data_IF_864273166130
#
_entry.id   IF_864273166130
#
_cell.length_a   1.000
_cell.length_b   1.000
_cell.length_c   1.000
_cell.angle_alpha   90.00
_cell.angle_beta   90.00
_cell.angle_gamma   90.00
#
_symmetry.space_group_name_H-M   'P 1'
#
loop_
_entity.id
_entity.type
_entity.pdbx_description
1 polymer ?
#
# COMPACT_ATOMS: atom_id res chain seq x y z
N UNK A 1 4.31 9.79 -40.06
CA UNK A 1 4.99 8.98 -39.45
C UNK A 1 4.58 9.22 -38.35
N UNK A 2 4.62 7.82 -37.46
CA UNK A 2 4.46 7.49 -35.87
C UNK A 2 5.46 8.04 -35.40
N UNK A 3 5.65 9.38 -34.25
CA UNK A 3 6.70 9.66 -33.51
C UNK A 3 7.62 8.14 -32.62
N UNK A 4 8.41 8.43 -32.48
CA UNK A 4 9.45 7.79 -31.76
C UNK A 4 8.99 7.58 -30.66
N UNK A 5 8.26 8.58 -29.75
CA UNK A 5 7.16 8.47 -28.38
C UNK A 5 6.33 7.67 -28.77
N UNK A 6 5.81 7.79 -29.52
CA UNK A 6 4.41 6.73 -30.00
C UNK A 6 4.75 5.02 -30.03
N UNK A 7 5.87 5.13 -30.72
CA UNK A 7 6.45 3.81 -31.00
C UNK A 7 7.05 3.29 -29.53
N UNK A 8 7.80 3.70 -28.66
CA UNK A 8 8.17 3.46 -27.54
C UNK A 8 6.74 2.91 -26.66
N UNK A 9 5.55 3.83 -26.53
CA UNK A 9 4.75 3.45 -25.30
C UNK A 9 3.81 2.32 -25.85
N UNK A 10 3.79 2.10 -27.44
CA UNK A 10 3.43 0.55 -27.69
C UNK A 10 4.18 -0.16 -27.43
N UNK A 11 5.41 -0.37 -27.40
CA UNK A 11 6.57 -1.50 -27.16
C UNK A 11 6.27 -1.50 -25.58
N UNK A 12 6.33 -0.54 -24.90
CA UNK A 12 5.98 -0.76 -23.22
C UNK A 12 4.67 -0.90 -23.16
N UNK A 13 3.59 -0.84 -23.70
CA UNK A 13 2.33 -1.04 -23.14
C UNK A 13 2.34 -3.02 -23.85
N UNK A 14 2.49 -2.94 -24.81
CA UNK A 14 2.56 -4.36 -24.99
C UNK A 14 3.04 -5.07 -24.40
N UNK A 15 4.69 -4.88 -24.55
CA UNK A 15 4.93 -6.24 -22.79
C UNK A 15 4.82 -5.95 -21.76
N UNK A 16 3.92 -4.88 -21.33
CA UNK A 16 3.49 -4.30 -20.00
C UNK A 16 2.13 -5.71 -19.86
N UNK A 17 1.46 -5.40 -20.91
CA UNK A 17 0.03 -5.90 -21.28
C UNK A 17 0.34 -8.29 -21.50
N UNK A 18 1.21 -7.91 -22.30
CA UNK A 18 1.81 -9.27 -22.59
C UNK A 18 2.45 -10.19 -20.91
N UNK A 19 3.37 -9.97 -20.17
CA UNK A 19 3.75 -9.94 -18.96
C UNK A 19 2.57 -10.11 -17.79
N UNK A 20 1.34 -9.12 -18.34
CA UNK A 20 -0.11 -9.74 -17.48
C UNK A 20 -0.75 -10.85 -17.86
N UNK A 21 -0.53 -11.21 -19.21
CA UNK A 21 -1.26 -12.29 -19.75
C UNK A 21 -0.48 -13.57 -19.32
N UNK A 22 0.61 -13.44 -19.10
CA UNK A 22 1.84 -14.75 -18.66
C UNK A 22 0.96 -14.71 -16.95
N UNK A 23 1.21 -16.43 -16.34
CA UNK A 23 0.69 -16.32 -14.65
C UNK A 23 1.78 -15.93 -13.87
N UNK A 24 2.84 -14.95 -14.59
CA UNK A 24 3.15 -13.87 -13.11
C UNK A 24 2.06 -12.35 -12.85
N UNK A 25 1.14 -12.94 -12.47
CA UNK A 25 -0.15 -12.08 -11.85
C UNK A 25 0.78 -11.32 -10.65
N UNK A 26 1.19 -10.13 -11.09
CA UNK A 26 1.42 -9.41 -9.76
C UNK A 26 0.07 -8.69 -9.45
N UNK A 27 -0.48 -9.58 -7.98
CA UNK A 27 -1.68 -10.29 -7.50
C UNK A 27 -1.68 -9.47 -6.14
N UNK A 28 -2.58 -8.95 -5.58
CA UNK A 28 -3.00 -8.64 -4.18
C UNK A 28 -3.31 -10.80 -3.25
N UNK A 29 -2.62 -10.55 -2.56
CA UNK A 29 -2.98 -12.46 -2.08
C UNK A 29 -4.39 -12.51 -2.59
N UNK A 30 -5.28 -12.27 -2.28
CA UNK A 30 -6.83 -12.13 -2.21
C UNK A 30 -7.30 -12.19 -3.66
N UNK A 31 -6.09 -11.89 -4.94
CA UNK A 31 -6.41 -12.45 -6.31
C UNK A 31 -5.75 -13.96 -6.40
N UNK A 32 -5.00 -14.40 -5.37
CA UNK A 32 -4.44 -15.89 -5.97
C UNK A 32 -5.53 -16.85 -5.21
N UNK A 33 -5.95 -17.08 -4.24
CA UNK A 33 -6.73 -17.33 -3.23
C UNK A 33 -8.49 -17.26 -2.35
N UNK A 34 -8.93 -18.15 -1.99
CA UNK A 34 -9.57 -17.88 -0.81
C UNK A 34 -9.16 -17.61 0.48
N UNK A 35 -9.61 -17.26 1.86
CA UNK A 35 -8.66 -16.90 2.77
C UNK A 35 -8.64 -18.35 3.30
N UNK A 36 -7.92 -17.93 4.31
CA UNK A 36 -6.96 -18.95 5.38
C UNK A 36 -7.51 -18.37 6.73
N UNK A 37 -6.99 -19.73 7.67
CA UNK A 37 -7.89 -19.48 9.28
C UNK A 37 -6.31 -19.14 9.59
N UNK A 38 -6.20 -18.64 11.36
CA UNK A 38 -5.20 -17.56 11.84
C UNK A 38 -4.49 -19.05 12.42
N UNK A 39 -4.99 -20.36 12.26
CA UNK A 39 -3.89 -21.69 13.06
C UNK A 39 -3.69 -22.14 11.43
N UNK A 40 -3.58 -21.90 10.61
CA UNK A 40 -3.06 -22.43 9.19
C UNK A 40 -1.76 -22.40 9.75
N UNK A 41 -0.92 -23.26 8.77
CA UNK A 41 0.81 -22.94 8.82
C UNK A 41 0.97 -22.13 7.51
N UNK A 42 2.13 -20.73 8.15
CA UNK A 42 2.49 -20.25 6.73
C UNK A 42 2.82 -21.00 5.78
N UNK A 43 1.99 -20.65 4.56
CA UNK A 43 2.06 -21.43 2.88
C UNK A 43 3.69 -20.78 2.45
N UNK A 44 4.50 -21.20 1.66
CA UNK A 44 5.61 -20.63 1.32
C UNK A 44 5.36 -19.39 0.65
N UNK A 45 6.75 -18.53 1.00
CA UNK A 45 6.85 -17.45 0.05
C UNK A 45 6.65 -17.57 -1.46
N UNK A 46 6.20 -16.66 -2.07
CA UNK A 46 6.03 -16.32 -3.94
C UNK A 46 7.26 -15.25 -3.86
N UNK A 47 7.81 -15.74 -4.90
CA UNK A 47 8.99 -14.25 -5.52
C UNK A 47 8.26 -13.00 -5.46
N UNK A 48 9.17 -12.18 -5.47
CA UNK A 48 9.08 -10.60 -6.00
C UNK A 48 8.20 -10.63 -6.50
N UNK A 49 7.89 -10.95 -7.84
CA UNK A 49 7.22 -10.69 -9.05
C UNK A 49 5.65 -11.14 -9.29
N UNK A 50 5.42 -11.51 -8.28
CA UNK A 50 4.37 -12.07 -8.05
C UNK A 50 3.51 -10.98 -7.10
N UNK A 51 3.88 -9.91 -6.67
CA UNK A 51 3.47 -9.57 -5.45
C UNK A 51 3.28 -7.90 -6.51
N UNK A 52 2.19 -7.26 -5.87
CA UNK A 52 2.39 -5.78 -6.46
C UNK A 52 2.96 -5.15 -5.09
N UNK A 53 4.41 -5.08 -5.41
CA UNK A 53 5.75 -3.74 -4.30
C UNK A 53 4.64 -2.72 -3.54
N UNK A 54 5.14 -2.27 -2.83
CA UNK A 54 4.69 -0.95 -2.18
C UNK A 54 5.98 -0.05 -2.93
N UNK A 55 5.57 1.34 -3.26
CA UNK A 55 6.27 2.38 -4.10
C UNK A 55 6.74 3.44 -3.53
N UNK A 56 7.87 4.06 -3.46
CA UNK A 56 8.03 5.56 -2.58
C UNK A 56 7.15 6.48 -3.31
N UNK A 57 6.45 7.20 -2.75
CA UNK A 57 5.51 8.42 -3.43
C UNK A 57 6.48 9.28 -4.29
N UNK A 58 7.75 9.62 -4.62
CA UNK A 58 8.61 10.70 -4.59
C UNK A 58 9.02 10.04 -5.67
N UNK A 59 8.93 8.67 -6.56
CA UNK A 59 9.33 8.02 -7.22
C UNK A 59 8.56 8.08 -8.60
N UNK A 60 7.16 8.24 -8.35
CA UNK A 60 6.29 8.21 -9.33
C UNK A 60 5.87 9.50 -10.10
N UNK A 61 6.43 10.80 -9.81
CA UNK A 61 6.02 11.81 -10.20
C UNK A 61 7.40 12.73 -11.12
N UNK A 62 7.28 13.39 -12.07
CA UNK A 62 8.76 13.95 -12.29
C UNK A 62 9.18 15.07 -11.20
N UNK A 63 10.96 14.92 -10.85
CA UNK A 63 11.25 16.02 -9.80
C UNK A 63 11.32 17.49 -10.39
N UNK A 64 10.62 17.64 -11.42
CA UNK A 64 11.52 19.13 -12.44
C UNK A 64 9.79 19.56 -12.91
N UNK A 65 9.63 21.01 -12.52
CA UNK A 65 8.40 21.37 -12.66
C UNK A 65 8.19 22.52 -11.52
N UNK A 66 7.62 23.58 -12.00
CA UNK A 66 6.73 24.41 -10.26
C UNK A 66 6.25 23.81 -9.40
N UNK A 67 6.97 24.13 -8.18
CA UNK A 67 6.10 23.44 -6.51
C UNK A 67 4.56 23.79 -6.76
N UNK A 68 3.98 24.84 -7.20
CA UNK A 68 2.97 24.46 -7.24
C UNK A 68 2.29 23.86 -8.57
N UNK A 69 2.37 23.45 -9.62
CA UNK A 69 2.08 22.71 -10.66
C UNK A 69 2.40 21.40 -10.08
N UNK A 70 3.53 20.86 -9.95
CA UNK A 70 3.81 19.92 -8.81
C UNK A 70 2.84 19.58 -7.88
N UNK A 71 2.75 20.39 -7.13
CA UNK A 71 1.57 20.15 -6.25
C UNK A 71 0.08 19.28 -6.39
N UNK A 72 -0.33 20.55 -7.79
CA UNK A 72 -1.81 20.24 -8.29
C UNK A 72 -1.45 18.64 -9.14
N UNK A 73 -0.54 18.62 -9.64
CA UNK A 73 -0.36 17.53 -10.21
C UNK A 73 0.15 16.25 -9.05
N UNK A 74 0.61 16.43 -8.30
CA UNK A 74 0.66 15.75 -6.96
C UNK A 74 -1.04 15.43 -6.41
N UNK A 75 -1.61 16.57 -6.38
CA UNK A 75 -3.18 16.42 -5.83
C UNK A 75 -4.01 15.71 -6.52
N UNK A 76 -4.13 15.45 -8.46
CA UNK A 76 -4.43 14.89 -9.49
C UNK A 76 -3.86 13.47 -9.85
N UNK A 77 -2.76 13.08 -9.60
CA UNK A 77 -1.96 12.13 -9.72
C UNK A 77 -2.25 11.29 -8.10
N UNK A 78 -1.76 11.58 -6.83
CA UNK A 78 -1.35 11.45 -5.78
C UNK A 78 -3.07 10.42 -5.00
N UNK A 79 -2.43 9.27 -4.12
CA UNK A 79 -3.14 8.64 -3.44
C UNK A 79 -4.30 7.60 -4.03
N UNK A 80 -5.47 7.81 -4.93
CA UNK A 80 -6.11 6.93 -5.16
C UNK A 80 -5.72 6.55 -6.44
N UNK A 81 -5.22 7.26 -7.36
CA UNK A 81 -4.69 7.07 -8.30
C UNK A 81 -3.79 5.23 -8.65
N UNK A 82 -2.92 5.21 -8.03
CA UNK A 82 -2.27 3.84 -7.82
C UNK A 82 -2.86 2.41 -6.98
N UNK A 83 -3.53 3.33 -6.15
CA UNK A 83 -4.23 1.81 -5.30
C UNK A 83 -5.09 1.90 -6.27
N UNK A 84 -6.22 2.07 -6.75
CA UNK A 84 -6.84 2.49 -7.87
C UNK A 84 -6.01 1.73 -8.82
N UNK A 85 -5.17 1.23 -9.37
CA UNK A 85 -4.52 0.48 -10.90
C UNK A 85 -4.29 -0.81 -10.39
N UNK A 86 -4.82 -1.34 -9.07
CA UNK A 86 -4.55 -2.16 -8.64
C UNK A 86 -5.79 -3.40 -8.96
N UNK A 87 -7.18 -2.61 -8.81
CA UNK A 87 -8.39 -3.28 -8.76
C UNK A 87 -8.65 -3.15 -9.98
N UNK A 88 -7.88 -2.90 -10.91
CA UNK A 88 -8.30 -1.99 -12.59
C UNK A 88 -7.98 -3.81 -13.29
N UNK A 89 -8.72 -4.46 -14.15
CA UNK A 89 -8.46 -4.99 -15.24
C UNK A 89 -7.06 -4.40 -16.12
N UNK A 90 -5.98 -5.22 -16.53
CA UNK A 90 -4.75 -4.52 -17.38
C UNK A 90 -5.34 -3.35 -18.58
N UNK A 91 -6.41 -3.95 -19.47
CA UNK A 91 -6.79 -2.77 -20.42
C UNK A 91 -7.40 -1.77 -19.52
N UNK A 92 -8.31 -1.68 -18.76
CA UNK A 92 -9.11 -0.25 -17.83
C UNK A 92 -7.53 0.44 -17.27
N UNK A 93 -7.07 -0.35 -16.83
CA UNK A 93 -5.57 0.71 -16.26
C UNK A 93 -5.00 1.06 -17.03
N UNK A 94 -4.83 0.79 -18.68
CA UNK A 94 -3.93 1.12 -19.74
C UNK A 94 -4.74 2.30 -20.12
N UNK A 95 -6.17 1.67 -20.66
CA UNK A 95 -6.90 3.16 -21.09
C UNK A 95 -7.27 4.59 -20.37
N UNK A 96 -7.09 4.24 -18.68
CA UNK A 96 -7.25 5.13 -17.90
C UNK A 96 -5.77 6.33 -17.49
N UNK A 97 -4.97 5.08 -17.19
CA UNK A 97 -3.57 6.03 -17.55
C UNK A 97 -3.13 6.89 -19.03
N UNK A 98 -3.58 6.27 -19.98
CA UNK A 98 -3.19 6.98 -21.17
C UNK A 98 -4.31 7.80 -21.52
N UNK A 99 -5.64 7.78 -20.93
CA UNK A 99 -6.61 9.25 -21.48
C UNK A 99 -6.69 10.08 -20.13
N UNK A 100 -6.60 9.81 -18.91
CA UNK A 100 -6.82 10.90 -17.94
C UNK A 100 -4.80 11.33 -17.07
N UNK A 101 -4.09 10.77 -17.38
CA UNK A 101 -2.88 10.84 -16.47
C UNK A 101 -1.84 11.59 -18.06
N UNK A 102 -2.06 10.84 -19.08
CA UNK A 102 -1.48 11.15 -20.14
C UNK A 102 -1.73 11.90 -21.47
N UNK A 103 -3.28 12.28 -20.89
CA UNK A 103 -4.04 12.93 -21.51
C UNK A 103 -4.06 12.98 -23.07
N UNK A 104 -4.01 11.41 -23.49
CA UNK A 104 -4.10 11.11 -25.31
C UNK A 104 -5.95 10.84 -25.51
N UNK A 105 -5.40 11.43 -27.19
CA UNK A 105 -6.71 11.18 -27.56
C UNK A 105 -7.72 9.66 -27.78
N UNK A 106 -8.55 9.85 -27.49
CA UNK A 106 -9.27 8.24 -27.43
C UNK A 106 -9.63 7.63 -29.12
N UNK A 107 -8.91 8.26 -29.79
CA UNK A 107 -8.14 7.76 -31.54
C UNK A 107 -6.93 7.52 -31.08
N UNK A 108 -6.13 8.00 -30.25
CA UNK A 108 -4.51 7.72 -30.27
C UNK A 108 -4.62 6.31 -29.37
N UNK A 109 -5.53 6.43 -28.54
CA UNK A 109 -5.35 5.11 -27.54
C UNK A 109 -5.99 3.90 -28.17
N UNK A 110 -7.00 3.72 -28.89
CA UNK A 110 -7.77 3.12 -30.04
C UNK A 110 -6.92 2.45 -30.86
N UNK A 111 -6.02 2.80 -31.60
CA UNK A 111 -4.80 2.88 -32.33
C UNK A 111 -3.97 2.37 -31.46
N UNK A 112 -3.36 2.53 -30.39
CA UNK A 112 -2.13 1.66 -29.57
C UNK A 112 -2.66 0.73 -29.34
N UNK A 113 -3.91 0.46 -28.95
CA UNK A 113 -4.32 -0.63 -28.24
C UNK A 113 -4.81 -1.71 -29.42
N UNK A 114 -4.98 -1.67 -30.33
CA UNK A 114 -5.82 -2.33 -31.73
C UNK A 114 -7.25 -2.59 -31.15
N UNK A 115 -8.03 -1.55 -30.86
CA UNK A 115 -9.40 -1.59 -30.44
C UNK A 115 -9.77 -0.23 -30.94
N UNK A 116 -11.45 -0.49 -30.75
CA UNK A 116 -12.43 0.75 -30.93
C UNK A 116 -11.83 2.03 -30.16
N UNK A 117 -12.37 3.16 -30.77
CA UNK A 117 -12.59 4.07 -29.57
C UNK A 117 -14.00 3.99 -28.76
N UNK A 118 -15.46 3.17 -28.80
CA UNK A 118 -16.09 3.29 -28.02
C UNK A 118 -15.61 2.21 -27.06
N UNK A 119 -14.82 0.74 -27.18
CA UNK A 119 -14.36 0.35 -26.63
C UNK A 119 -13.10 0.72 -25.58
N UNK A 120 -12.62 1.74 -25.94
CA UNK A 120 -11.68 3.20 -24.85
C UNK A 120 -12.78 3.41 -24.22
N UNK A 121 -13.75 4.52 -24.67
CA UNK A 121 -14.68 4.98 -23.95
C UNK A 121 -15.33 3.92 -23.08
N UNK A 122 -16.34 2.95 -23.19
CA UNK A 122 -16.68 2.40 -22.35
C UNK A 122 -15.45 1.48 -21.04
N UNK A 123 -14.31 1.36 -21.43
CA UNK A 123 -13.26 1.12 -20.50
C UNK A 123 -12.67 1.61 -19.65
N UNK A 124 -12.97 2.92 -19.78
CA UNK A 124 -12.62 4.29 -19.09
C UNK A 124 -14.13 4.63 -17.84
N UNK A 125 -14.88 4.06 -18.78
CA UNK A 125 -16.27 4.25 -17.93
C UNK A 125 -16.57 3.08 -16.75
N UNK A 126 -16.01 1.83 -17.59
CA UNK A 126 -15.51 0.81 -16.48
C UNK A 126 -14.59 0.97 -15.09
N UNK A 127 -13.68 1.81 -15.89
CA UNK A 127 -12.58 2.08 -14.83
C UNK A 127 -13.25 2.92 -13.53
N UNK A 128 -13.20 4.36 -14.06
CA UNK A 128 -14.12 5.39 -12.93
C UNK A 128 -15.35 4.69 -12.50
N UNK A 129 -16.27 3.32 -12.52
CA UNK A 129 -16.68 2.95 -11.59
C UNK A 129 -16.38 1.61 -10.80
N UNK A 130 -15.34 1.52 -10.90
CA UNK A 130 -14.34 0.54 -10.21
C UNK A 130 -13.48 1.37 -9.40
N UNK A 131 -12.96 2.50 -9.64
CA UNK A 131 -12.34 3.41 -8.58
C UNK A 131 -13.37 4.45 -7.86
N UNK A 132 -14.50 4.35 -7.59
CA UNK A 132 -15.67 4.78 -7.12
C UNK A 132 -16.02 3.99 -6.27
N UNK A 133 -16.08 2.86 -6.56
CA UNK A 133 -16.87 1.68 -5.67
C UNK A 133 -15.55 1.13 -4.61
N UNK A 134 -14.63 1.37 -5.34
CA UNK A 134 -13.05 1.54 -3.90
C UNK A 134 -13.10 2.31 -2.48
N UNK A 135 -13.81 3.16 -2.64
CA UNK A 135 -13.40 3.71 -1.33
C UNK A 135 -12.33 4.65 -1.17
N UNK A 136 -11.74 4.91 -2.22
CA UNK A 136 -10.37 5.25 -2.36
C UNK A 136 -9.83 6.47 -2.12
N UNK A 137 -10.49 7.05 -0.95
CA UNK A 137 -10.08 8.68 -0.51
C UNK A 137 -8.81 9.05 -1.13
N UNK A 138 -8.97 10.29 -1.81
CA UNK A 138 -7.42 10.59 -2.41
C UNK A 138 -7.09 11.76 -1.79
N UNK A 139 -7.11 11.39 0.00
CA UNK A 139 -7.25 12.95 0.40
C UNK A 139 -6.03 12.29 1.36
N UNK A 140 -4.79 13.34 1.27
CA UNK A 140 -3.68 12.71 1.76
C UNK A 140 -4.50 12.65 3.14
N UNK A 141 -4.03 11.09 3.46
CA UNK A 141 -4.37 11.38 5.50
C UNK A 141 -3.95 12.61 6.05
N UNK A 142 -3.04 13.35 6.22
CA UNK A 142 -3.04 14.67 6.80
C UNK A 142 -4.41 15.79 6.50
N UNK A 143 -4.81 15.50 5.60
CA UNK A 143 -5.86 16.50 5.18
C UNK A 143 -7.63 15.98 5.83
N UNK A 144 -7.63 14.80 6.21
CA UNK A 144 -8.55 14.20 6.69
C UNK A 144 -8.44 14.10 8.78
N UNK A 145 -9.42 14.87 9.38
CA UNK A 145 -9.11 15.07 10.95
C UNK A 145 -9.87 13.99 11.12
N UNK A 146 -10.57 13.09 10.56
CA UNK A 146 -11.78 12.04 11.24
C UNK A 146 -10.62 10.86 10.70
N UNK A 147 -9.49 10.80 9.73
CA UNK A 147 -8.66 9.47 9.08
C UNK A 147 -7.65 9.87 9.81
N UNK A 148 -7.24 10.98 10.47
CA UNK A 148 -6.13 11.27 11.44
C UNK A 148 -6.52 10.53 12.41
N UNK A 149 -7.36 11.11 13.15
CA UNK A 149 -8.09 10.12 14.56
C UNK A 149 -8.11 8.90 14.71
N UNK A 150 -8.73 8.02 13.22
CA UNK A 150 -8.48 6.85 13.14
C UNK A 150 -7.05 6.00 13.23
N UNK A 151 -6.50 7.23 12.68
CA UNK A 151 -4.97 6.51 12.33
C UNK A 151 -4.07 6.31 13.47
N UNK A 152 -4.35 7.48 14.47
CA UNK A 152 -4.00 7.62 15.88
C UNK A 152 -4.58 6.48 16.74
N UNK A 153 -5.88 6.23 16.71
CA UNK A 153 -6.05 5.23 17.71
C UNK A 153 -5.50 3.96 17.17
N UNK A 154 -5.40 3.65 15.86
CA UNK A 154 -4.64 2.57 15.25
C UNK A 154 -3.26 2.21 15.83
N UNK A 155 -2.20 3.36 15.64
CA UNK A 155 -1.40 3.31 15.76
C UNK A 155 -1.24 2.85 17.56
N UNK A 156 -1.82 4.04 18.29
CA UNK A 156 -1.82 3.48 20.34
C UNK A 156 -2.70 2.16 20.32
N UNK A 157 -3.39 1.36 19.44
CA UNK A 157 -3.73 0.47 20.35
C UNK A 157 -2.57 -0.89 19.71
N UNK A 158 -2.11 -0.62 18.28
CA UNK A 158 -1.04 -1.43 17.93
C UNK A 158 0.45 -1.65 18.59
N UNK A 159 1.16 -0.07 19.21
CA UNK A 159 2.29 -0.10 19.68
C UNK A 159 2.07 -0.93 21.69
N UNK A 160 0.60 -0.12 21.88
CA UNK A 160 0.49 -0.79 22.83
C UNK A 160 -0.08 -2.60 23.38
N UNK A 161 -0.19 -2.56 22.30
CA UNK A 161 -0.42 -4.33 21.66
C UNK A 161 -1.75 -4.93 22.45
N UNK A 162 -2.53 -3.69 22.24
CA UNK A 162 -3.99 -3.71 23.22
C UNK A 162 -4.79 -4.55 21.69
N UNK A 163 -5.01 -5.77 21.49
CA UNK A 163 -6.02 -6.27 20.19
C UNK A 163 -6.93 -6.06 20.80
N UNK A 164 -7.48 -6.00 21.51
CA UNK A 164 -9.10 -5.69 21.84
C UNK A 164 -9.56 -4.41 21.44
N UNK A 165 -8.38 -3.41 22.05
CA UNK A 165 -8.82 -2.04 21.03
C UNK A 165 -8.48 -1.68 19.32
N UNK A 166 -7.65 -2.75 18.77
CA UNK A 166 -7.28 -2.94 17.31
C UNK A 166 -8.78 -3.26 17.00
N UNK A 167 -8.63 -4.62 17.52
CA UNK A 167 -10.58 -4.88 16.25
C UNK A 167 -11.25 -4.73 16.34
N UNK A 168 -11.90 -3.23 17.63
CA UNK A 168 -13.06 -2.25 17.51
C UNK A 168 -12.52 -1.51 16.71
N UNK A 169 -11.69 -0.93 15.73
CA UNK A 169 -11.53 -0.96 14.56
C UNK A 169 -11.67 -1.16 13.20
N UNK A 170 -11.85 -2.32 13.41
CA UNK A 170 -11.43 -2.67 12.20
C UNK A 170 -12.81 -2.71 11.44
N UNK A 171 -12.96 -3.13 10.14
CA UNK A 171 -14.35 -3.74 8.94
C UNK A 171 -14.95 -4.89 9.50
N UNK A 172 -15.99 -5.31 8.98
CA UNK A 172 -16.66 -6.71 9.56
C UNK A 172 -15.81 -7.52 8.20
N UNK A 173 -15.71 -7.63 7.43
CA UNK A 173 -14.76 -7.60 6.19
C UNK A 173 -13.45 -7.61 6.07
N UNK A 174 -13.13 -6.87 7.06
CA UNK A 174 -11.46 -6.39 7.19
C UNK A 174 -10.61 -7.64 6.35
N UNK A 175 -9.64 -7.10 5.42
CA UNK A 175 -8.65 -7.97 4.60
C UNK A 175 -7.18 -8.24 5.67
N UNK A 176 -6.66 -8.83 6.14
CA UNK A 176 -5.05 -8.78 6.72
C UNK A 176 -4.67 -9.55 5.41
N UNK A 177 -3.20 -9.41 5.37
CA UNK A 177 -2.25 -10.13 4.54
C UNK A 177 -0.74 -9.65 5.00
N UNK A 178 -0.17 -10.80 4.92
CA UNK A 178 1.36 -10.50 4.94
C UNK A 178 2.21 -10.97 3.33
N UNK A 179 2.39 -10.20 2.35
CA UNK A 179 3.50 -10.74 1.35
C UNK A 179 4.71 -10.60 1.95
N UNK A 180 5.50 -11.54 1.67
CA UNK A 180 5.23 -12.54 0.20
C UNK A 180 4.88 -13.77 0.78
N UNK A 181 4.32 -14.15 1.66
CA UNK A 181 3.15 -15.38 1.83
C UNK A 181 2.24 -15.25 0.92
N UNK A 182 1.77 -16.48 0.62
CA UNK A 182 0.28 -16.17 0.11
C UNK A 182 -0.74 -16.85 0.96
N UNK A 183 -0.96 -15.63 1.67
CA UNK A 183 -2.12 -16.14 2.82
C UNK A 183 -2.60 -13.96 2.86
N UNK A 184 -3.74 -14.60 3.44
CA UNK A 184 -5.22 -13.55 3.34
C UNK A 184 -5.68 -13.83 4.47
N UNK A 185 -6.07 -13.12 5.39
CA UNK A 185 -7.40 -13.53 6.51
C UNK A 185 -8.70 -12.67 6.46
N UNK A 186 -9.82 -13.19 6.48
CA UNK A 186 -10.94 -12.22 6.91
C UNK A 186 -12.08 -12.10 7.82
N UNK A 187 -11.69 -10.74 8.15
CA UNK A 187 -12.50 -10.77 9.09
C UNK A 187 -11.98 -10.58 10.85
N UNK A 188 -12.58 -9.59 11.80
CA UNK A 188 -11.95 -9.23 12.94
C UNK A 188 -11.45 -10.29 13.30
N UNK A 189 -12.10 -11.65 13.72
CA UNK A 189 -12.23 -12.34 14.40
C UNK A 189 -10.99 -13.57 13.74
N UNK A 190 -10.16 -13.28 12.95
CA UNK A 190 -9.49 -14.30 12.23
C UNK A 190 -8.04 -13.29 12.45
N UNK A 191 -8.18 -12.08 12.37
CA UNK A 191 -6.81 -11.01 12.18
C UNK A 191 -6.63 -10.92 14.58
N UNK A 192 -7.48 -10.96 14.98
CA UNK A 192 -7.62 -11.27 16.63
C UNK A 192 -6.47 -12.72 16.99
N UNK A 193 -7.46 -13.53 16.19
CA UNK A 193 -6.47 -15.35 16.59
C UNK A 193 -5.48 -15.35 16.12
N UNK A 194 -5.21 -14.61 15.21
CA UNK A 194 -3.43 -14.28 14.12
C UNK A 194 -2.56 -13.37 15.24
N UNK A 195 -3.04 -12.51 15.28
CA UNK A 195 -1.99 -11.54 16.21
C UNK A 195 -2.16 -12.12 17.72
N UNK A 196 -2.84 -12.60 18.41
CA UNK A 196 -2.65 -13.11 19.73
C UNK A 196 -2.15 -15.03 19.41
N UNK A 197 -2.21 -15.56 17.91
CA UNK A 197 -1.46 -16.67 18.00
C UNK A 197 0.12 -16.41 17.12
N UNK A 198 -0.30 -16.94 16.14
CA UNK A 198 1.33 -17.10 14.94
C UNK A 198 1.82 -16.09 14.76
N UNK A 199 1.33 -14.58 14.83
CA UNK A 199 0.97 -12.92 14.77
C UNK A 199 1.82 -12.44 16.06
N UNK A 200 1.99 -13.21 17.30
CA UNK A 200 2.17 -12.55 18.26
C UNK A 200 3.66 -12.05 18.65
N UNK A 201 4.52 -12.20 17.30
CA UNK A 201 6.40 -11.16 17.60
C UNK A 201 5.27 -9.61 17.12
N UNK A 202 4.57 -9.12 16.73
CA UNK A 202 4.49 -8.22 16.55
C UNK A 202 3.86 -7.08 18.17
N UNK A 203 4.65 -8.17 19.04
CA UNK A 203 4.59 -7.27 20.65
C UNK A 203 5.13 -6.02 20.95
N UNK A 204 5.18 -5.20 20.85
CA UNK A 204 5.91 -4.32 21.42
C UNK A 204 6.87 -3.49 19.97
N UNK A 205 6.47 -3.64 19.01
CA UNK A 205 6.68 -2.79 18.27
C UNK A 205 6.41 -1.82 17.23
N UNK A 206 7.13 -0.98 17.21
CA UNK A 206 6.86 0.48 16.71
C UNK A 206 6.35 0.83 15.79
N UNK A 207 5.81 1.77 15.35
CA UNK A 207 5.60 2.20 13.92
C UNK A 207 6.01 3.61 13.52
N UNK A 208 6.59 3.82 12.01
CA UNK A 208 6.92 4.62 12.15
C UNK A 208 6.23 5.52 10.45
N UNK A 209 6.02 6.30 10.34
CA UNK A 209 4.92 6.85 9.00
C UNK A 209 5.95 6.85 7.92
N UNK A 210 5.19 6.85 6.84
CA UNK A 210 6.12 6.70 5.72
C UNK A 210 4.93 6.72 4.43
N UNK A 211 5.05 7.59 3.80
CA UNK A 211 4.61 8.12 2.53
C UNK A 211 4.63 6.45 1.62
N UNK A 212 3.64 6.18 1.38
CA UNK A 212 3.88 4.65 0.07
C UNK A 212 2.42 4.80 -0.96
N UNK A 213 2.33 4.92 -2.10
CA UNK A 213 1.16 4.59 -2.91
C UNK A 213 0.16 5.34 -2.02
N UNK A 214 0.25 6.62 -1.89
CA UNK A 214 -0.72 7.51 -1.16
C UNK A 214 -1.31 7.10 -0.11
N UNK A 215 -1.00 5.78 0.36
CA UNK A 215 -2.01 5.06 1.15
C UNK A 215 -1.27 5.59 2.77
N UNK A 216 -2.35 5.07 3.72
CA UNK A 216 -1.55 5.36 4.79
C UNK A 216 -0.50 4.17 5.46
N UNK A 217 0.36 4.31 5.24
CA UNK A 217 1.16 3.46 5.83
C UNK A 217 2.56 3.46 6.70
N UNK A 218 3.23 2.36 7.47
CA UNK A 218 4.23 2.39 8.24
C UNK A 218 4.93 1.58 7.87
N UNK A 219 6.51 1.96 8.49
CA UNK A 219 7.27 0.95 9.16
C UNK A 219 7.66 0.12 9.94
N UNK A 220 7.11 -0.72 9.89
CA UNK A 220 7.16 -1.86 11.45
C UNK A 220 8.50 -2.26 11.63
N UNK A 221 8.68 -1.95 12.83
CA UNK A 221 9.55 -1.82 13.69
C UNK A 221 9.48 -2.92 14.86
N UNK A 222 10.02 -4.35 14.74
CA UNK A 222 9.70 -5.43 15.63
C UNK A 222 10.67 -5.06 16.87
N UNK A 223 10.54 -5.31 18.13
CA UNK A 223 11.53 -5.83 19.25
C UNK A 223 12.18 -6.83 19.73
N UNK A 224 13.54 -6.85 19.02
CA UNK A 224 14.33 -7.49 18.95
C UNK A 224 15.30 -7.47 20.40
N UNK A 225 15.80 -6.74 20.91
CA UNK A 225 15.73 -6.38 22.29
C UNK A 225 15.62 -5.37 23.29
N UNK A 226 16.12 -5.49 24.57
CA UNK A 226 15.58 -4.19 25.05
C UNK A 226 15.75 -2.74 24.47
N UNK A 227 15.09 -1.85 24.40
CA UNK A 227 15.41 -0.56 23.79
C UNK A 227 15.62 -0.18 22.25
N UNK A 228 16.16 -1.88 21.21
CA UNK A 228 16.14 -1.99 20.11
C UNK A 228 15.27 -2.68 19.01
N UNK A 229 14.52 -2.03 18.14
CA UNK A 229 13.54 -2.56 16.97
C UNK A 229 14.42 -2.61 15.62
N UNK A 230 14.33 -4.21 15.25
CA UNK A 230 14.64 -4.08 13.24
C UNK A 230 13.43 -3.93 12.50
N UNK A 231 13.71 -3.63 11.76
CA UNK A 231 12.91 -3.46 10.53
C UNK A 231 12.13 -4.98 10.16
N UNK A 232 10.71 -4.56 9.85
CA UNK A 232 10.04 -5.72 9.71
C UNK A 232 8.90 -5.64 8.59
N UNK A 233 8.60 -4.54 8.48
CA UNK A 233 7.56 -5.12 7.62
C UNK A 233 7.33 -3.69 7.64
N UNK A 234 6.82 -3.44 5.98
CA UNK A 234 5.68 -1.73 5.72
C UNK A 234 4.47 -2.42 5.60
N UNK A 235 3.78 -1.60 6.45
CA UNK A 235 2.23 -1.99 6.63
C UNK A 235 1.70 -0.74 5.74
N UNK A 236 0.45 -1.27 4.86
CA UNK A 236 -0.28 -0.28 4.62
C UNK A 236 -1.62 -0.58 4.74
N UNK A 237 -2.37 0.77 5.42
CA UNK A 237 -3.84 0.41 6.28
C UNK A 237 -4.76 0.97 5.06
N UNK A 238 -5.68 0.76 4.62
CA UNK A 238 -6.61 0.75 4.00
C UNK A 238 -7.84 0.92 4.97
N UNK A 239 -8.67 1.84 4.51
CA UNK A 239 -9.81 2.33 5.13
C UNK A 239 -10.78 3.00 4.49
N UNK A 240 -11.96 2.60 4.77
CA UNK A 240 -13.62 2.82 4.35
C UNK A 240 -14.21 2.73 5.22
N UNK A 241 -15.25 4.23 5.01
CA UNK A 241 -16.24 4.30 5.89
C UNK A 241 -16.18 4.79 7.22
N UNK A 242 -14.52 5.31 7.62
CA UNK A 242 -14.26 5.87 8.90
C UNK A 242 -13.85 4.54 9.40
N UNK A 243 -13.64 3.17 8.98
CA UNK A 243 -12.97 1.77 9.41
C UNK A 243 -11.88 1.42 8.77
N UNK A 244 -11.20 0.45 9.71
CA UNK A 244 -9.88 0.07 8.78
C UNK A 244 -10.23 -1.35 7.72
N UNK A 245 -10.14 -1.44 6.10
CA UNK A 245 -10.77 -2.64 5.50
C UNK A 245 -9.57 -3.27 5.42
N UNK A 246 -8.64 -2.46 5.34
CA UNK A 246 -7.25 -3.59 5.04
C UNK A 246 -6.23 -3.53 5.66
N UNK A 247 -5.10 -4.51 6.26
CA UNK A 247 -3.71 -4.28 7.01
C UNK A 247 -2.85 -5.24 5.83
N UNK A 248 -2.32 -4.93 5.17
CA UNK A 248 -1.12 -5.47 4.05
C UNK A 248 0.67 -5.26 4.42
N UNK A 249 1.06 -6.33 5.18
CA UNK A 249 2.41 -6.01 5.59
C UNK A 249 3.31 -7.17 4.83
N UNK A 250 3.50 -5.96 3.99
CA UNK A 250 5.22 -6.19 3.06
C UNK A 250 6.45 -6.67 4.17
N UNK A 251 6.67 -8.02 3.50
CA UNK A 251 7.81 -8.18 4.97
C UNK A 251 8.85 -8.39 3.28
N UNK A 252 9.57 -7.63 3.28
CA UNK A 252 10.63 -7.18 2.58
C UNK A 252 11.62 -6.12 3.01
N UNK A 253 13.04 -6.62 3.33
CA UNK A 253 13.58 -5.44 4.10
C UNK A 253 14.30 -4.56 3.59
N UNK A 254 14.01 -4.83 2.00
CA UNK A 254 14.68 -3.92 0.86
C UNK A 254 14.25 -2.48 0.84
N UNK A 255 12.93 -2.67 0.82
CA UNK A 255 11.87 -1.57 1.10
C UNK A 255 11.95 -0.43 2.26
N UNK A 256 12.68 -1.11 2.78
CA UNK A 256 12.85 0.24 4.24
C UNK A 256 14.08 1.08 3.53
N UNK A 257 15.17 0.75 3.10
CA UNK A 257 16.84 1.76 2.04
C UNK A 257 15.57 2.45 0.72
N UNK A 258 14.40 1.70 -0.07
CA UNK A 258 14.15 2.45 -0.99
C UNK A 258 13.11 3.43 -0.45
N UNK A 259 12.50 3.29 0.76
CA UNK A 259 11.33 4.31 1.58
C UNK A 259 12.34 5.26 2.03
N UNK A 260 13.44 5.38 2.28
CA UNK A 260 14.46 6.10 3.42
C UNK A 260 14.05 6.09 4.72
N UNK A 261 13.95 5.06 5.37
CA UNK A 261 13.54 4.15 6.41
C UNK A 261 14.89 3.99 6.84
N UNK A 262 15.48 4.10 8.33
CA UNK A 262 16.49 3.34 8.68
C UNK A 262 16.46 2.35 9.21
N UNK A 263 17.25 0.64 9.06
CA UNK A 263 17.34 -0.81 8.97
C UNK A 263 16.57 -0.72 10.95
N UNK A 264 17.13 -0.27 11.94
CA UNK A 264 16.97 0.04 12.73
C UNK A 264 16.56 1.16 13.77
N UNK A 265 15.82 1.38 14.75
CA UNK A 265 15.60 2.42 15.98
C UNK A 265 16.57 1.84 17.65
N UNK A 266 16.98 2.81 17.81
CA UNK A 266 17.73 2.64 18.83
C UNK A 266 16.96 3.57 19.95
N UNK A 267 16.48 2.97 20.74
CA UNK A 267 15.78 4.22 22.36
C UNK A 267 17.23 4.75 22.95
N UNK A 268 16.80 6.01 22.95
CA UNK A 268 18.14 6.67 23.84
C UNK A 268 18.06 5.88 25.34
N UNK A 269 19.06 5.28 25.54
CA UNK A 269 19.46 5.17 26.68
C UNK A 269 19.07 6.52 27.66
N UNK A 270 17.75 6.07 28.72
CA UNK A 270 17.43 6.89 29.79
C UNK A 270 18.85 6.53 30.64
N UNK A 271 19.70 7.59 30.57
CA UNK A 271 21.04 7.86 31.36
C UNK A 271 20.22 7.87 32.92
N UNK A 272 20.70 7.07 33.47
CA UNK A 272 20.21 7.24 35.27
C UNK A 272 21.80 7.95 35.52
N UNK A 273 21.49 9.17 35.50
CA UNK A 273 22.23 10.44 35.61
C UNK A 273 22.35 10.53 37.58
N UNK A 274 23.25 9.62 38.06
CA UNK A 274 23.58 9.38 39.81
C UNK A 274 23.05 10.90 40.11
N UNK A 275 21.81 11.47 41.07
CA UNK A 275 21.77 12.13 41.51
C UNK A 275 22.40 11.68 43.14
N UNK A 276 23.28 11.33 43.66
CA UNK A 276 24.29 11.56 44.71
C UNK A 276 24.63 12.70 44.60
N UNK A 277 24.71 13.59 45.54
CA UNK A 277 25.40 14.62 46.04
C UNK A 277 24.63 15.97 46.10
N UNK A 278 24.17 16.58 47.40
CA UNK A 278 24.25 17.15 48.16
C UNK A 278 23.01 17.93 48.92
N UNK A 279 23.15 17.02 49.92
CA UNK A 279 22.40 17.42 51.38
C UNK A 279 22.97 18.43 51.82
N UNK A 280 23.07 20.09 52.35
CA UNK A 280 23.39 20.80 53.11
C UNK A 280 22.55 20.66 54.42
#
# INVERSE_FOLDING_TARGET
RSSVRSWLYRIATNVCLDMLRTPQRRARPMDLGGPVTADSPLAPTLPEHAWVQPMADDRILPLEGDPAELATARESVRLAFLAALQHLPPRQRAVLILREVLRWQATEVAELLGTSVASVNSALQRARATLASCDIHAVDPADDPEQQALLARYVDAFERYDVTSLVTLLREDVEFSMPPYDMWLSGPDQVTAWLLGQGFGCKGSRLVPVAVNGSAAFGSYRLVRHGVHEAFAIQIVEMSGGRISGLHNFIDPALFAELGLPPRLEGEEVGHADQHEQLA
#
